data_IF_150417734921
#
_entry.id   IF_150417734921
#
_cell.length_a   1.000
_cell.length_b   1.000
_cell.length_c   1.000
_cell.angle_alpha   90.00
_cell.angle_beta   90.00
_cell.angle_gamma   90.00
#
_symmetry.space_group_name_H-M   'P 1'
#
loop_
_entity.id
_entity.type
_entity.pdbx_description
1 polymer ?
#
# COMPACT_ATOMS: atom_id res chain seq x y z
N UNK A 1 -8.68 7.25 -3.95
CA UNK A 1 -9.17 5.87 -3.34
C UNK A 1 -7.51 5.01 -3.26
N UNK A 2 -8.10 4.32 -2.32
CA UNK A 2 -7.01 3.72 -1.31
C UNK A 2 -6.30 2.21 -2.86
N UNK A 3 -4.52 2.64 -2.29
CA UNK A 3 -3.86 1.30 -3.11
C UNK A 3 -3.41 0.98 -1.61
N UNK A 4 -3.18 -0.47 -2.06
CA UNK A 4 -2.42 -1.25 -1.25
C UNK A 4 -0.98 -1.33 -1.85
N UNK A 5 0.31 -1.05 -1.95
CA UNK A 5 0.89 -0.99 -2.48
C UNK A 5 2.08 -2.47 -2.69
N UNK A 6 3.22 -3.16 -3.29
CA UNK A 6 3.51 -3.69 -3.12
C UNK A 6 5.05 -3.53 -2.81
N UNK A 7 5.60 -2.15 -3.22
CA UNK A 7 6.74 -1.81 -2.47
C UNK A 7 6.66 -1.43 -1.65
N UNK A 8 8.50 -1.70 -0.81
CA UNK A 8 8.73 -1.84 0.57
C UNK A 8 8.16 -0.51 0.92
N UNK A 9 8.05 -0.29 1.98
CA UNK A 9 7.47 1.15 3.18
C UNK A 9 8.39 1.98 2.76
N UNK A 10 9.55 1.69 2.92
CA UNK A 10 10.48 2.27 2.99
C UNK A 10 10.99 3.52 1.54
N UNK A 11 10.10 3.32 0.46
CA UNK A 11 10.72 3.75 -0.76
C UNK A 11 9.01 4.61 -0.87
N UNK A 12 8.14 4.32 -0.03
CA UNK A 12 6.53 5.72 -0.46
C UNK A 12 6.90 6.66 0.49
N UNK A 13 6.51 7.62 -0.35
CA UNK A 13 6.56 9.13 0.10
C UNK A 13 5.61 9.03 0.87
N UNK A 14 6.12 10.04 2.14
CA UNK A 14 5.09 10.20 3.28
C UNK A 14 3.65 10.17 2.79
N UNK A 15 3.27 10.68 2.35
CA UNK A 15 1.98 10.81 1.71
C UNK A 15 1.41 9.59 1.51
N UNK A 16 1.96 8.92 0.61
CA UNK A 16 1.50 7.25 -0.27
C UNK A 16 1.56 6.21 1.14
N UNK A 17 2.73 6.35 2.21
CA UNK A 17 2.65 5.51 3.57
C UNK A 17 1.76 6.10 3.76
N UNK A 18 1.43 6.88 4.42
CA UNK A 18 0.25 7.72 5.58
C UNK A 18 -1.21 7.07 4.82
N UNK A 19 -1.52 7.35 3.58
CA UNK A 19 -2.55 7.08 3.02
C UNK A 19 -2.89 5.51 2.70
N UNK A 20 -2.09 4.90 2.59
CA UNK A 20 -2.02 3.20 2.74
C UNK A 20 -2.30 2.55 4.28
N UNK A 21 -1.55 3.18 5.03
CA UNK A 21 -1.96 3.02 6.31
C UNK A 21 -2.93 2.81 7.04
N UNK A 22 -3.54 4.24 6.40
CA UNK A 22 -5.05 4.52 7.14
C UNK A 22 -6.16 3.78 6.50
N UNK A 23 -6.22 3.60 5.34
CA UNK A 23 -6.79 2.79 4.47
C UNK A 23 -6.53 1.12 4.45
N UNK A 24 -5.63 0.49 4.51
CA UNK A 24 -5.44 -0.65 4.19
C UNK A 24 -6.48 -1.35 5.02
N UNK A 25 -6.83 -0.89 6.45
CA UNK A 25 -8.21 -1.70 7.24
C UNK A 25 -9.18 -1.73 6.94
N UNK A 26 -9.61 -0.92 5.90
CA UNK A 26 -10.75 -0.98 4.75
C UNK A 26 -10.91 -2.44 4.35
N UNK A 27 -10.17 -3.26 3.99
CA UNK A 27 -9.79 -5.07 3.56
C UNK A 27 -11.34 -6.03 4.59
N UNK A 28 -11.20 -5.61 5.45
CA UNK A 28 -11.81 -5.83 6.73
C UNK A 28 -13.40 -5.96 6.53
N UNK A 29 -13.60 -5.24 5.99
CA UNK A 29 -15.53 -4.61 5.69
C UNK A 29 -15.76 -5.26 4.83
N UNK A 30 -14.69 -5.74 3.75
CA UNK A 30 -15.26 -6.24 2.52
C UNK A 30 -15.39 -8.13 2.85
N UNK A 31 -15.42 -8.57 3.80
CA UNK A 31 -15.43 -9.89 4.31
C UNK A 31 -16.98 -9.90 4.07
N UNK A 32 -17.63 -9.46 4.32
CA UNK A 32 -19.29 -9.82 3.51
C UNK A 32 -19.40 -9.23 2.54
N UNK A 33 -18.47 -9.07 1.84
CA UNK A 33 -18.92 -8.71 0.33
C UNK A 33 -18.69 -9.74 -0.34
N UNK A 34 -20.40 -10.11 -1.30
CA UNK A 34 -20.34 -11.38 -1.79
C UNK A 34 -19.92 -11.38 -3.38
N UNK A 35 -19.14 -10.12 -3.67
CA UNK A 35 -18.51 -10.09 -5.08
C UNK A 35 -17.46 -10.89 -5.60
N UNK A 36 -17.32 -11.48 -6.69
CA UNK A 36 -15.88 -12.04 -6.63
C UNK A 36 -14.44 -11.52 -6.27
N UNK A 37 -14.13 -12.80 -6.08
CA UNK A 37 -12.42 -12.16 -5.59
C UNK A 37 -11.42 -12.31 -6.82
N UNK A 38 -10.31 -11.33 -7.11
CA UNK A 38 -9.88 -11.11 -8.10
C UNK A 38 -8.60 -12.34 -7.84
N UNK A 39 -8.30 -13.22 -9.22
CA UNK A 39 -7.34 -14.24 -9.53
C UNK A 39 -5.61 -13.47 -8.87
N UNK A 40 -5.49 -11.92 -9.22
CA UNK A 40 -4.56 -11.55 -9.71
C UNK A 40 -4.51 -10.13 -9.14
N UNK A 41 -3.31 -9.90 -8.24
CA UNK A 41 -3.23 -8.11 -8.06
C UNK A 41 -3.74 -7.08 -9.15
N UNK A 42 -4.79 -6.43 -8.91
CA UNK A 42 -5.09 -5.97 -9.76
C UNK A 42 -5.30 -4.11 -9.46
N UNK A 43 -5.76 -2.91 -10.03
CA UNK A 43 -6.10 -1.79 -9.49
C UNK A 43 -7.73 -1.90 -10.06
N UNK A 44 -8.35 -0.63 -9.41
CA UNK A 44 -9.40 -0.20 -9.64
C UNK A 44 -10.44 -1.42 -8.76
N UNK A 45 -11.31 -1.63 -9.77
CA UNK A 45 -12.52 -2.44 -8.91
C UNK A 45 -11.50 -3.97 -8.79
N UNK A 46 -12.06 -4.40 -7.42
CA UNK A 46 -11.38 -5.54 -7.16
C UNK A 46 -10.26 -5.92 -6.51
N UNK A 47 -9.11 -4.32 -6.41
CA UNK A 47 -8.18 -4.45 -5.85
C UNK A 47 -8.09 -4.38 -4.35
N UNK A 48 -9.20 -4.12 -3.49
CA UNK A 48 -9.09 -4.28 -1.94
C UNK A 48 -9.47 -5.66 -1.92
N UNK A 49 -10.47 -6.09 -2.61
CA UNK A 49 -10.85 -7.60 -2.42
C UNK A 49 -9.66 -8.89 -2.83
N UNK A 50 -8.95 -8.41 -3.84
CA UNK A 50 -7.63 -9.24 -3.84
C UNK A 50 -7.14 -9.77 -2.79
N UNK A 51 -7.51 -8.83 -1.35
CA UNK A 51 -6.40 -9.40 -0.37
C UNK A 51 -6.99 -10.41 0.70
N UNK A 52 -8.39 -10.25 0.93
CA UNK A 52 -9.63 -10.88 1.50
C UNK A 52 -8.91 -12.26 1.55
N UNK A 53 -8.15 -13.06 0.91
CA UNK A 53 -7.47 -14.80 0.55
C UNK A 53 -6.38 -14.51 1.47
N UNK A 54 -5.65 -12.93 1.53
CA UNK A 54 -4.37 -13.01 1.62
C UNK A 54 -4.33 -12.21 2.71
N UNK A 55 -4.62 -12.07 4.03
CA UNK A 55 -4.55 -11.23 5.10
C UNK A 55 -3.82 -11.24 6.37
N UNK A 56 -2.93 -12.31 6.43
CA UNK A 56 -2.33 -12.81 7.19
C UNK A 56 -1.15 -11.98 6.85
N UNK A 57 -0.85 -11.71 4.99
CA UNK A 57 0.34 -10.75 4.26
C UNK A 57 -0.25 -9.39 4.97
N UNK A 58 -1.56 -9.54 4.74
CA UNK A 58 -1.91 -7.60 4.69
C UNK A 58 -1.84 -7.44 6.47
N UNK A 59 -1.99 -8.14 7.37
CA UNK A 59 -1.31 -8.08 8.90
C UNK A 59 -0.17 -7.35 8.65
N UNK A 60 0.92 -8.55 8.33
CA UNK A 60 1.97 -8.23 8.35
C UNK A 60 2.55 -6.84 7.42
N UNK A 61 2.04 -6.37 6.43
CA UNK A 61 2.22 -5.43 5.59
C UNK A 61 1.66 -4.07 6.72
N UNK A 62 1.03 -3.92 6.94
CA UNK A 62 -0.08 -3.17 7.86
C UNK A 62 0.81 -2.97 9.02
N UNK A 63 1.92 -3.47 9.79
CA UNK A 63 2.92 -3.61 10.95
C UNK A 63 3.82 -2.55 10.15
N UNK A 64 4.43 -3.14 9.11
CA UNK A 64 5.26 -2.70 8.70
C UNK A 64 5.46 -1.03 8.13
N UNK A 65 4.21 -1.11 7.58
CA UNK A 65 3.47 0.84 7.50
C UNK A 65 3.83 1.75 8.68
N UNK A 66 3.09 0.71 10.16
CA UNK A 66 3.38 1.51 11.28
C UNK A 66 4.62 1.73 11.66
N UNK A 67 5.60 0.60 11.52
CA UNK A 67 6.61 0.66 12.03
C UNK A 67 7.67 1.72 11.27
N UNK A 68 7.86 1.93 9.85
CA UNK A 68 8.06 3.15 9.02
C UNK A 68 7.74 4.16 9.10
N UNK A 69 6.57 4.71 9.52
CA UNK A 69 5.74 5.82 9.62
C UNK A 69 6.49 6.25 11.05
N UNK A 70 6.10 5.36 12.35
CA UNK A 70 6.94 5.90 13.71
C UNK A 70 8.67 5.99 13.28
N UNK A 71 9.24 5.69 12.81
CA UNK A 71 10.62 5.77 12.20
C UNK A 71 10.67 7.31 11.26
N UNK A 72 9.69 7.61 10.86
CA UNK A 72 9.93 8.86 10.41
C UNK A 72 9.51 10.33 11.24
N UNK A 73 9.19 9.23 12.39
CA UNK A 73 8.52 10.54 13.38
C UNK A 73 7.25 10.97 13.25
N UNK A 74 6.06 9.99 12.74
CA UNK A 74 4.82 10.28 12.49
C UNK A 74 4.13 9.73 13.82
N UNK A 75 3.53 10.81 14.45
CA UNK A 75 2.60 10.71 15.57
C UNK A 75 1.04 9.93 15.09
N UNK A 76 1.01 8.52 15.47
CA UNK A 76 -0.28 8.07 14.81
C UNK A 76 -1.18 7.84 15.90
N UNK A 77 -2.09 7.54 15.60
CA UNK A 77 -3.32 7.09 16.29
C UNK A 77 -3.18 5.46 16.81
N UNK A 78 -3.35 5.28 18.29
CA UNK A 78 -3.34 4.31 18.56
C UNK A 78 -4.53 3.13 17.71
N UNK A 79 -4.07 2.18 17.44
CA UNK A 79 -4.87 0.75 16.18
C UNK A 79 -4.57 -0.23 17.03
N UNK A 80 -5.39 -1.21 17.12
CA UNK A 80 -5.22 -2.17 17.74
C UNK A 80 -4.62 -3.51 16.36
N UNK A 81 -3.12 -4.02 16.68
CA UNK A 81 -2.66 -4.69 15.55
C UNK A 81 -3.70 -5.57 14.71
N UNK A 82 -3.44 -5.78 13.10
CA UNK A 82 -4.01 -6.56 12.54
C UNK A 82 -3.54 -8.20 12.83
N UNK A 83 -4.39 -8.80 12.60
CA UNK A 83 -4.20 -10.35 12.64
C UNK A 83 -3.47 -10.66 11.73
N UNK A 84 -2.22 -11.19 11.99
CA UNK A 84 -0.82 -11.97 10.77
C UNK A 84 -1.16 -13.54 10.41
N UNK A 85 -2.36 -14.46 10.75
CA UNK A 85 -2.04 -15.74 10.92
C UNK A 85 -3.28 -16.02 9.67
N UNK A 86 -3.49 -14.94 8.77
CA UNK A 86 -4.14 -15.33 7.94
C UNK A 86 -3.44 -15.71 7.01
N UNK A 87 -4.65 -16.12 5.61
CA UNK A 87 -3.47 -16.23 4.36
C UNK A 87 -2.80 -15.23 3.74
N UNK A 88 -1.52 -16.25 3.37
CA UNK A 88 0.05 -15.42 3.19
C UNK A 88 -0.47 -15.65 1.52
N UNK A 89 0.84 -14.05 1.12
CA UNK A 89 1.26 -14.15 -0.39
C UNK A 89 2.30 -13.50 -0.41
N UNK A 90 3.23 -13.82 -1.74
CA UNK A 90 4.24 -13.11 -2.45
C UNK A 90 3.90 -12.54 -3.40
N UNK A 91 4.05 -11.37 -3.83
CA UNK A 91 4.09 -10.24 -4.88
C UNK A 91 4.72 -10.89 -6.10
N UNK A 92 4.30 -10.97 -7.09
CA UNK A 92 5.26 -11.72 -8.36
C UNK A 92 6.08 -10.79 -8.90
N UNK A 93 6.20 -10.56 -10.27
CA UNK A 93 6.99 -9.63 -11.20
C UNK A 93 6.02 -8.86 -11.82
N UNK A 94 5.17 -9.72 -12.28
CA UNK A 94 3.74 -8.20 -12.70
C UNK A 94 3.20 -7.94 -11.34
N UNK A 95 3.36 -8.35 -10.31
CA UNK A 95 2.11 -6.97 -9.24
C UNK A 95 3.27 -6.15 -8.96
N UNK A 96 4.11 -6.64 -9.30
CA UNK A 96 5.19 -5.05 -8.55
C UNK A 96 5.76 -4.42 -9.66
N UNK A 97 5.00 -5.34 -10.87
CA UNK A 97 5.27 -3.99 -11.87
C UNK A 97 3.98 -3.12 -12.47
N UNK A 98 3.03 -3.77 -11.96
CA UNK A 98 1.37 -2.80 -11.74
C UNK A 98 1.67 -1.94 -10.62
N UNK A 99 1.84 -2.32 -9.59
CA UNK A 99 2.34 -1.24 -8.76
C UNK A 99 2.99 0.06 -9.03
N UNK A 100 4.93 -0.27 -9.35
CA UNK A 100 5.68 0.43 -9.54
C UNK A 100 4.66 1.50 -10.68
N UNK A 101 4.04 1.14 -11.81
CA UNK A 101 3.90 1.86 -12.94
C UNK A 101 2.87 2.91 -12.41
N UNK A 102 1.92 2.39 -11.49
CA UNK A 102 0.76 3.12 -10.50
C UNK A 102 1.45 4.36 -9.72
N UNK A 103 2.64 3.89 -9.05
CA UNK A 103 3.38 4.89 -7.92
C UNK A 103 4.03 5.93 -9.00
N UNK A 104 4.45 5.50 -10.27
CA UNK A 104 4.79 6.52 -11.20
C UNK A 104 4.25 7.60 -11.49
N UNK A 105 2.70 6.87 -12.10
CA UNK A 105 2.15 7.60 -12.48
C UNK A 105 1.27 9.12 -11.51
N UNK A 106 1.14 8.35 -10.62
CA UNK A 106 0.62 8.90 -9.20
C UNK A 106 1.88 10.04 -8.96
N UNK A 107 2.92 10.11 -8.73
CA UNK A 107 3.43 11.07 -8.32
C UNK A 107 3.53 12.24 -9.45
N UNK A 108 3.96 11.67 -10.95
CA UNK A 108 3.75 12.69 -11.72
C UNK A 108 2.48 13.07 -12.09
N UNK A 109 1.45 12.80 -11.96
CA UNK A 109 0.20 13.51 -11.74
C UNK A 109 -0.13 14.63 -10.70
N UNK A 110 0.62 14.34 -9.77
CA UNK A 110 0.25 14.77 -8.53
C UNK A 110 0.29 16.67 -8.49
N UNK A 111 -0.59 16.92 -7.78
CA UNK A 111 -1.08 18.41 -7.89
C UNK A 111 -0.33 19.44 -6.65
N UNK A 112 0.24 18.76 -5.72
CA UNK A 112 0.86 19.31 -4.84
C UNK A 112 2.47 18.54 -4.29
N UNK A 113 2.90 18.99 -4.02
CA UNK A 113 4.61 18.74 -3.71
C UNK A 113 4.56 16.82 -3.05
N UNK A 114 5.45 16.56 -2.98
CA UNK A 114 5.10 15.20 -2.81
C UNK A 114 6.32 14.63 -1.41
N UNK A 115 6.67 14.43 -0.65
CA UNK A 115 7.89 14.32 0.15
C UNK A 115 8.55 12.68 0.98
N UNK A 116 9.60 12.63 0.84
CA UNK A 116 10.20 11.55 1.66
C UNK A 116 11.37 12.22 3.12
N UNK A 117 10.18 11.36 3.98
CA UNK A 117 11.23 11.87 5.28
C UNK A 117 11.31 13.33 5.30
N UNK A 118 9.99 13.89 5.13
CA UNK A 118 9.90 15.73 5.24
C UNK A 118 10.80 16.53 3.72
N UNK A 119 11.13 15.85 3.11
CA UNK A 119 11.92 16.31 1.51
C UNK A 119 11.29 16.35 0.71
N UNK A 120 10.99 17.16 -0.34
CA UNK A 120 10.33 17.35 -1.37
C UNK A 120 11.06 16.31 -2.35
N UNK A 121 9.93 15.60 -3.16
CA UNK A 121 10.84 14.39 -3.98
C UNK A 121 10.59 15.54 -5.40
N UNK A 122 11.18 14.83 -6.69
CA UNK A 122 11.25 14.95 -7.88
C UNK A 122 10.22 14.28 -8.13
N UNK A 123 9.13 14.89 -9.28
CA UNK A 123 8.15 13.93 -9.88
C UNK A 123 8.66 12.89 -10.48
N UNK A 124 10.11 12.34 -10.58
CA UNK A 124 10.77 10.88 -11.38
C UNK A 124 10.97 10.37 -9.81
N UNK A 125 11.01 10.35 -8.86
CA UNK A 125 11.46 10.05 -7.47
C UNK A 125 11.28 8.19 -7.91
N UNK A 126 9.72 7.66 -8.41
CA UNK A 126 9.63 6.71 -8.36
C UNK A 126 9.88 5.96 -9.32
N UNK A 127 11.06 6.57 -10.59
CA UNK A 127 11.02 5.76 -11.73
C UNK A 127 12.45 4.59 -11.49
N UNK A 128 13.16 4.70 -10.83
CA UNK A 128 13.60 3.32 -10.30
C UNK A 128 13.22 2.00 -10.01
N UNK A 129 11.60 2.09 -9.68
CA UNK A 129 10.94 1.08 -9.70
C UNK A 129 10.61 0.37 -10.14
N UNK A 130 10.69 1.23 -11.73
CA UNK A 130 10.52 0.30 -13.06
C UNK A 130 11.54 -0.45 -13.57
N UNK A 131 13.21 -0.25 -13.06
CA UNK A 131 14.57 -0.70 -13.55
C UNK A 131 14.12 -1.94 -13.42
#
# INVERSE_FOLDING_TARGET
MTRINTAPPAVLTDEHLFAEWRELPRVLRLALDARPVPARYTLGAGHMRFFLPRLGWLGRRHAELTAELLSRGCALTPRPPLPTDGGDWEPDDDARRVNAGRLVERLRGARRPMHHRGVVVPATFYDHLLA
#
